data_IF_605423212239
#
_entry.id   IF_605423212239
#
_cell.length_a   1.000
_cell.length_b   1.000
_cell.length_c   1.000
_cell.angle_alpha   90.00
_cell.angle_beta   90.00
_cell.angle_gamma   90.00
#
_symmetry.space_group_name_H-M   'P 1'
#
loop_
_entity.id
_entity.type
_entity.pdbx_description
1 polymer ?
#
# COMPACT_ATOMS: atom_id res chain seq x y z
N UNK A 1 -3.17 11.40 -42.84
CA UNK A 1 -2.57 10.19 -42.05
C UNK A 1 -1.72 10.61 -40.41
N UNK A 2 -1.41 11.76 -40.60
CA UNK A 2 -0.87 12.48 -38.83
C UNK A 2 -1.94 12.36 -37.91
N UNK A 3 -3.18 12.85 -38.06
CA UNK A 3 -4.20 13.07 -37.13
C UNK A 3 -4.22 11.83 -36.47
N UNK A 4 -4.57 10.18 -37.22
CA UNK A 4 -4.55 9.19 -36.32
C UNK A 4 -3.18 8.91 -35.31
N UNK A 5 -1.85 9.07 -36.01
CA UNK A 5 -0.85 8.81 -35.59
C UNK A 5 -0.32 9.74 -34.39
N UNK A 6 -0.76 11.13 -34.15
CA UNK A 6 -0.82 10.84 -32.63
C UNK A 6 -1.78 10.84 -32.03
N UNK A 7 -3.02 10.40 -32.12
CA UNK A 7 -3.94 9.91 -31.22
C UNK A 7 -3.75 8.57 -30.35
N UNK A 8 -2.94 7.73 -31.38
CA UNK A 8 -2.02 6.27 -31.14
C UNK A 8 -0.67 6.89 -30.05
N UNK A 9 -0.30 7.54 -30.17
CA UNK A 9 1.07 8.09 -29.49
C UNK A 9 0.14 8.69 -28.08
N UNK A 10 -1.28 9.71 -28.37
CA UNK A 10 -1.28 10.06 -26.95
C UNK A 10 -2.36 9.13 -25.98
N UNK A 11 -2.43 8.03 -26.58
CA UNK A 11 -2.85 6.61 -25.86
C UNK A 11 -1.89 6.04 -25.47
N UNK A 12 -0.77 6.02 -26.05
CA UNK A 12 0.64 4.60 -25.62
C UNK A 12 1.07 5.88 -24.60
N UNK A 13 1.11 7.14 -24.58
CA UNK A 13 1.89 7.75 -23.69
C UNK A 13 0.71 7.94 -22.02
N UNK A 14 -0.53 7.70 -22.27
CA UNK A 14 -1.25 7.71 -20.95
C UNK A 14 -1.26 6.57 -20.31
N UNK A 15 -1.52 5.31 -21.42
CA UNK A 15 -0.92 4.06 -20.92
C UNK A 15 0.48 3.87 -20.32
N UNK A 16 1.51 4.44 -20.74
CA UNK A 16 2.56 4.42 -20.05
C UNK A 16 2.75 5.15 -18.49
N UNK A 17 2.03 6.20 -18.50
CA UNK A 17 2.04 7.01 -17.33
C UNK A 17 1.25 6.16 -16.50
N UNK A 18 0.05 5.63 -16.45
CA UNK A 18 -0.65 4.86 -16.09
C UNK A 18 0.06 3.89 -15.40
N UNK A 19 0.58 2.96 -16.30
CA UNK A 19 1.47 1.79 -16.18
C UNK A 19 2.77 1.66 -15.12
N UNK A 20 3.18 3.23 -15.12
CA UNK A 20 4.24 3.60 -14.26
C UNK A 20 3.69 4.12 -12.70
N UNK A 21 2.21 4.36 -12.71
CA UNK A 21 1.73 4.70 -11.92
C UNK A 21 1.11 3.80 -10.94
N UNK A 22 0.96 2.79 -11.64
CA UNK A 22 0.69 1.45 -10.62
C UNK A 22 2.01 1.00 -9.72
N UNK A 23 3.25 1.11 -10.66
CA UNK A 23 4.24 0.73 -9.83
C UNK A 23 5.23 1.14 -8.66
N UNK A 24 4.30 3.34 -8.91
CA UNK A 24 4.83 3.88 -7.96
C UNK A 24 3.88 3.87 -6.74
N UNK A 25 3.15 3.26 -6.49
CA UNK A 25 2.19 3.11 -5.22
C UNK A 25 1.73 1.67 -4.85
N UNK A 26 1.91 1.26 -4.99
CA UNK A 26 1.68 -0.09 -4.27
C UNK A 26 2.15 -0.35 -2.52
N UNK A 27 1.82 0.39 -1.83
CA UNK A 27 2.45 0.64 -0.73
C UNK A 27 2.31 -0.67 0.08
N UNK A 28 2.76 -1.35 1.67
CA UNK A 28 3.26 -2.35 2.03
C UNK A 28 1.95 -2.85 2.07
N UNK A 29 0.55 -2.38 2.48
CA UNK A 29 -0.76 -2.56 2.53
C UNK A 29 -1.39 -3.09 1.01
N UNK A 30 -1.00 -2.65 -0.17
CA UNK A 30 -1.05 -3.30 -1.54
C UNK A 30 -0.22 -4.57 -1.77
N UNK A 31 0.80 -4.35 -0.98
CA UNK A 31 1.75 -6.06 -1.03
C UNK A 31 1.38 -7.29 -0.35
N UNK A 32 0.83 -6.25 1.26
CA UNK A 32 0.42 -7.45 1.91
C UNK A 32 -1.17 -8.11 1.47
N UNK A 33 -1.89 -7.46 0.64
CA UNK A 33 -3.07 -7.44 0.72
C UNK A 33 -3.32 -8.43 -0.99
N UNK A 34 -1.98 -8.19 -1.20
CA UNK A 34 -2.00 -8.94 -2.82
C UNK A 34 -1.42 -9.96 -2.66
N UNK A 35 0.11 -9.75 -1.68
CA UNK A 35 0.23 -11.44 -1.48
C UNK A 35 -0.58 -12.62 -0.37
N UNK A 36 -1.32 -11.84 0.40
CA UNK A 36 -2.56 -12.35 1.05
C UNK A 36 -3.44 -13.15 -0.03
N UNK A 37 -3.85 -12.36 -0.78
CA UNK A 37 -4.75 -13.38 -1.70
C UNK A 37 -3.98 -14.37 -2.64
N UNK A 38 -2.56 -14.24 -2.79
CA UNK A 38 -2.28 -14.85 -3.83
C UNK A 38 -2.08 -16.05 -2.72
N UNK A 39 -1.55 -16.27 -1.84
CA UNK A 39 -1.05 -17.57 -0.46
C UNK A 39 -2.48 -17.77 -0.30
N UNK A 40 -3.17 -17.06 0.45
CA UNK A 40 -4.51 -17.46 0.80
C UNK A 40 -6.08 -17.92 0.50
N UNK A 41 -6.59 -16.92 -0.22
CA UNK A 41 -7.65 -17.02 -0.49
C UNK A 41 -7.83 -17.59 -1.90
N UNK A 42 -6.75 -17.15 -3.02
CA UNK A 42 -6.73 -17.90 -4.60
C UNK A 42 -6.61 -19.69 -4.35
N UNK A 43 -7.24 -20.05 -4.80
CA UNK A 43 -7.53 -20.99 -4.92
C UNK A 43 -6.43 -21.59 -6.14
N UNK A 44 -5.68 -22.74 -5.71
CA UNK A 44 -4.36 -22.97 -6.46
C UNK A 44 -3.06 -23.51 -5.45
N UNK A 45 -3.23 -23.42 -3.82
CA UNK A 45 -2.03 -23.50 -3.02
C UNK A 45 -2.82 -24.54 -2.50
N UNK A 46 -2.06 -25.93 -1.85
CA UNK A 46 -2.16 -26.95 -0.81
C UNK A 46 -1.67 -26.23 0.43
N UNK A 47 -2.62 -26.98 1.49
CA UNK A 47 -2.76 -26.07 2.42
C UNK A 47 -0.72 -26.25 3.34
N UNK A 48 -0.04 -26.81 2.98
CA UNK A 48 1.62 -26.92 2.98
C UNK A 48 1.93 -25.79 2.26
N UNK A 49 1.53 -25.47 0.85
CA UNK A 49 2.13 -24.62 0.24
C UNK A 49 1.61 -22.94 1.30
N UNK A 50 0.63 -22.85 1.39
CA UNK A 50 0.33 -21.51 1.80
C UNK A 50 0.99 -21.02 3.34
N UNK A 51 1.12 -21.90 4.09
CA UNK A 51 2.14 -20.94 5.01
C UNK A 51 3.58 -20.72 4.81
N UNK A 52 4.40 -21.40 3.99
CA UNK A 52 5.59 -21.13 3.46
C UNK A 52 5.34 -19.98 2.42
N UNK A 53 4.35 -19.56 1.83
CA UNK A 53 3.86 -18.38 0.38
C UNK A 53 3.71 -17.23 1.69
N UNK A 54 2.10 -17.51 2.63
CA UNK A 54 2.82 -16.66 3.55
C UNK A 54 3.89 -15.84 4.47
N UNK A 55 4.64 -16.94 5.04
CA UNK A 55 5.78 -16.47 5.62
C UNK A 55 7.22 -15.38 4.41
N UNK A 56 6.55 -15.69 3.29
CA UNK A 56 7.35 -14.74 1.98
C UNK A 56 6.64 -13.68 2.03
N UNK A 57 5.67 -13.70 2.07
CA UNK A 57 4.82 -11.79 2.31
C UNK A 57 5.87 -11.37 3.42
N UNK A 58 5.24 -11.80 4.56
CA UNK A 58 5.97 -10.91 5.45
C UNK A 58 7.33 -10.82 5.23
N UNK A 59 8.52 -11.74 4.45
CA UNK A 59 9.56 -11.12 4.17
C UNK A 59 9.71 -10.19 3.63
N UNK A 60 8.50 -10.34 2.32
CA UNK A 60 8.96 -9.20 0.99
C UNK A 60 7.89 -8.13 0.96
N UNK A 61 7.06 -7.85 2.05
CA UNK A 61 6.24 -6.79 2.51
C UNK A 61 6.58 -6.30 3.59
N UNK A 62 7.70 -6.15 4.29
CA UNK A 62 8.12 -5.48 5.19
C UNK A 62 9.24 -3.98 4.55
N UNK A 63 8.57 -2.94 5.52
CA UNK A 63 9.32 -1.35 5.88
C UNK A 63 10.76 -1.73 5.48
N UNK A 64 11.96 -1.06 4.14
CA UNK A 64 13.05 -1.34 3.97
C UNK A 64 13.71 0.31 4.35
N UNK A 65 12.85 1.10 4.80
CA UNK A 65 13.99 2.16 4.60
C UNK A 65 13.08 3.10 6.30
N UNK A 66 13.94 3.14 7.51
CA UNK A 66 13.29 4.46 8.34
C UNK A 66 11.83 5.38 7.72
N UNK A 67 12.22 5.92 7.02
CA UNK A 67 10.82 6.99 6.01
C UNK A 67 9.51 5.86 6.07
N UNK A 68 9.82 4.76 5.21
CA UNK A 68 8.69 3.76 5.40
C UNK A 68 8.30 3.41 6.99
N UNK A 69 9.53 2.98 7.90
CA UNK A 69 8.90 2.40 8.57
C UNK A 69 7.84 3.57 9.88
N UNK A 70 8.66 4.80 9.50
CA UNK A 70 7.41 6.52 10.03
C UNK A 70 6.08 6.04 9.40
N UNK A 71 6.37 6.32 8.16
CA UNK A 71 4.90 6.36 7.74
C UNK A 71 3.51 4.71 7.90
N UNK A 72 4.16 3.79 7.75
CA UNK A 72 3.39 2.52 8.30
C UNK A 72 3.70 2.77 9.30
N UNK A 73 4.05 3.33 10.61
CA UNK A 73 3.62 3.38 11.80
C UNK A 73 2.83 4.77 11.99
N UNK A 74 2.44 5.57 11.46
CA UNK A 74 1.95 6.55 11.71
C UNK A 74 0.43 5.61 11.22
N UNK A 75 0.25 5.35 10.11
CA UNK A 75 -1.03 4.92 9.79
C UNK A 75 -1.55 3.87 10.74
N UNK A 76 -0.93 3.38 10.70
CA UNK A 76 -1.05 1.83 11.92
C UNK A 76 -1.90 2.60 13.48
N UNK A 77 -0.96 3.66 13.74
CA UNK A 77 -1.65 4.59 15.10
C UNK A 77 -2.83 5.16 14.75
N UNK A 78 -2.83 5.32 13.53
CA UNK A 78 -4.06 6.23 13.32
C UNK A 78 -4.89 5.66 13.76
N UNK A 79 -4.63 4.57 12.59
CA UNK A 79 -6.53 3.41 12.41
C UNK A 79 -6.86 2.45 13.76
N UNK A 80 -5.69 2.60 14.54
CA UNK A 80 -6.03 2.26 16.31
C UNK A 80 -6.36 2.61 17.10
N UNK A 81 -6.07 4.27 16.90
CA UNK A 81 -6.25 5.18 18.00
C UNK A 81 -7.10 6.36 17.52
N UNK A 82 -7.21 6.64 16.34
CA UNK A 82 -8.03 8.16 16.13
C UNK A 82 -9.13 7.97 15.27
N UNK A 83 -9.76 6.25 15.21
CA UNK A 83 -10.92 6.11 14.65
C UNK A 83 -12.39 7.06 15.26
N UNK A 84 -11.35 6.39 16.67
CA UNK A 84 -12.71 7.32 17.70
C UNK A 84 -13.23 8.62 17.76
N UNK A 85 -12.08 9.34 17.25
CA UNK A 85 -12.42 10.68 16.24
C UNK A 85 -12.90 11.20 15.42
N UNK A 86 -13.84 10.04 14.35
CA UNK A 86 -13.89 10.42 13.34
C UNK A 86 -15.18 11.15 12.98
N UNK A 87 -15.74 11.64 13.72
CA UNK A 87 -16.64 12.84 14.01
C UNK A 87 -16.27 14.54 14.58
N UNK A 88 -14.81 14.22 14.70
CA UNK A 88 -14.00 15.63 15.63
C UNK A 88 -12.79 16.18 14.76
N UNK A 89 -12.86 16.88 13.83
CA UNK A 89 -12.29 16.70 13.12
C UNK A 89 -10.67 17.54 13.66
N UNK A 90 -11.26 18.48 15.06
CA UNK A 90 -9.86 18.71 15.87
C UNK A 90 -9.18 17.60 16.53
N UNK A 91 -10.32 17.07 17.21
CA UNK A 91 -9.54 16.07 17.88
C UNK A 91 -8.76 14.69 16.76
N UNK A 92 -8.89 14.53 15.74
CA UNK A 92 -8.83 13.56 14.42
C UNK A 92 -7.60 14.27 14.12
N UNK A 93 -7.35 15.25 13.88
CA UNK A 93 -6.23 16.05 13.60
C UNK A 93 -4.85 15.76 14.65
N UNK A 94 -5.37 16.34 15.93
CA UNK A 94 -4.50 16.02 17.03
C UNK A 94 -4.22 14.76 17.17
N UNK A 95 -4.94 13.92 17.24
CA UNK A 95 -4.67 12.39 17.59
C UNK A 95 -3.42 12.11 16.17
N UNK A 96 -3.63 12.04 14.86
CA UNK A 96 -3.06 12.34 13.72
C UNK A 96 -1.31 12.56 14.53
N UNK A 97 -1.30 14.03 14.59
CA UNK A 97 -0.26 14.59 14.48
C UNK A 97 0.47 13.94 16.29
N UNK A 98 -0.32 13.48 17.03
CA UNK A 98 -0.14 12.26 18.39
C UNK A 98 1.18 11.10 17.50
N UNK A 99 1.06 10.47 16.21
CA UNK A 99 1.51 9.57 16.20
C UNK A 99 2.38 9.58 15.54
N UNK A 100 2.81 10.50 14.98
CA UNK A 100 4.13 11.18 14.69
C UNK A 100 5.41 10.70 16.00
N UNK A 101 4.52 11.56 16.68
CA UNK A 101 5.68 11.70 18.60
C UNK A 101 5.54 10.02 18.71
N UNK A 102 4.61 9.03 18.38
CA UNK A 102 4.80 7.28 18.97
C UNK A 102 6.05 7.15 18.07
N UNK A 103 5.57 7.37 16.33
CA UNK A 103 6.60 6.58 15.35
C UNK A 103 7.83 7.21 15.11
N UNK A 104 8.15 8.60 16.17
CA UNK A 104 9.53 8.14 16.51
C UNK A 104 10.58 7.38 15.83
N UNK A 105 11.55 7.49 15.57
CA UNK A 105 12.69 6.02 15.42
C UNK A 105 13.74 5.76 16.63
#
# INVERSE_FOLDING_TARGET
>A
MERSGVKILGVMVVLMVVMLAQHATAGIYACWGGCYNDCILKNGKTPSERLPCYSQCLRNCTPRSPSDYQYYCQLGCSLQFCTRFAYDGDGLERCIGNCTNICKP
#
